data_IF_715210401214
#
_entry.id   IF_715210401214
#
_cell.length_a   1.000
_cell.length_b   1.000
_cell.length_c   1.000
_cell.angle_alpha   90.00
_cell.angle_beta   90.00
_cell.angle_gamma   90.00
#
_symmetry.space_group_name_H-M   'P 1'
#
loop_
_entity.id
_entity.type
_entity.pdbx_description
1 polymer ?
#
# COMPACT_ATOMS: atom_id res chain seq x y z
N UNK A 1 1.41 -10.56 -36.06
CA UNK A 1 1.99 -10.61 -34.89
C UNK A 1 1.00 -9.53 -33.98
N UNK A 2 0.14 -10.26 -33.34
CA UNK A 2 -0.16 -10.01 -32.24
C UNK A 2 -1.83 -10.74 -31.62
N UNK A 3 -1.30 -11.67 -31.02
CA UNK A 3 -2.85 -12.22 -30.48
C UNK A 3 -2.43 -12.79 -28.89
N UNK A 4 -2.11 -12.32 -28.14
CA UNK A 4 -1.77 -12.46 -26.86
C UNK A 4 -2.68 -11.59 -25.57
N UNK A 5 -3.05 -10.43 -25.73
CA UNK A 5 -3.92 -9.81 -25.01
C UNK A 5 -5.18 -10.42 -24.50
N UNK A 6 -6.08 -10.81 -25.58
CA UNK A 6 -7.41 -11.18 -25.67
C UNK A 6 -7.84 -12.53 -24.37
N UNK A 7 -6.29 -13.46 -24.67
CA UNK A 7 -6.90 -14.98 -23.66
C UNK A 7 -6.05 -14.43 -21.91
N UNK A 8 -5.16 -13.67 -22.18
CA UNK A 8 -5.16 -13.40 -20.89
C UNK A 8 -5.93 -12.84 -19.80
N UNK A 9 -6.76 -11.89 -20.75
CA UNK A 9 -8.12 -11.05 -19.72
C UNK A 9 -8.58 -12.05 -19.66
N UNK A 10 -9.13 -13.01 -20.55
CA UNK A 10 -10.40 -14.43 -19.71
C UNK A 10 -9.98 -14.89 -18.29
N UNK A 11 -8.94 -15.20 -18.33
CA UNK A 11 -8.59 -16.37 -17.78
C UNK A 11 -8.10 -15.74 -16.03
N UNK A 12 -7.53 -14.25 -16.65
CA UNK A 12 -7.31 -13.04 -15.30
C UNK A 12 -8.74 -13.11 -14.87
N UNK A 13 -10.22 -12.73 -15.72
CA UNK A 13 -10.99 -12.68 -15.01
C UNK A 13 -11.78 -13.37 -14.41
N UNK A 14 -11.14 -14.70 -14.71
CA UNK A 14 -12.09 -15.90 -14.20
C UNK A 14 -11.28 -16.30 -12.56
N UNK A 15 -9.92 -15.64 -12.69
CA UNK A 15 -8.76 -15.91 -11.36
C UNK A 15 -9.26 -14.83 -10.33
N UNK A 16 -9.72 -13.89 -11.14
CA UNK A 16 -10.08 -12.54 -10.22
C UNK A 16 -11.81 -12.28 -9.59
N UNK A 17 -12.63 -13.06 -10.55
CA UNK A 17 -14.12 -13.60 -10.46
C UNK A 17 -13.95 -14.24 -9.14
N UNK A 18 -12.80 -15.03 -8.51
CA UNK A 18 -13.07 -16.07 -7.42
C UNK A 18 -13.25 -15.58 -6.01
N UNK A 19 -13.00 -14.00 -5.44
CA UNK A 19 -12.55 -14.06 -4.04
C UNK A 19 -13.92 -12.63 -4.02
N UNK A 20 -14.91 -13.38 -4.68
CA UNK A 20 -16.07 -12.06 -4.17
C UNK A 20 -16.66 -12.67 -2.94
N UNK A 21 -16.93 -12.24 -1.38
CA UNK A 21 -17.35 -12.74 -0.35
C UNK A 21 -18.47 -12.18 0.35
N UNK A 22 -19.26 -12.97 0.86
CA UNK A 22 -20.80 -11.92 0.96
C UNK A 22 -20.78 -11.16 2.08
N UNK A 23 -19.91 -11.07 3.14
CA UNK A 23 -19.33 -11.02 4.55
C UNK A 23 -18.30 -9.31 4.08
N UNK A 24 -17.71 -9.42 3.01
CA UNK A 24 -16.91 -7.88 2.53
C UNK A 24 -17.80 -6.75 1.76
N UNK A 25 -17.86 -5.86 2.13
CA UNK A 25 -18.70 -4.45 1.96
C UNK A 25 -18.14 -3.43 0.45
N UNK A 26 -16.98 -4.33 0.08
CA UNK A 26 -16.48 -3.54 -1.53
C UNK A 26 -17.29 -4.29 -2.35
N UNK A 27 -17.73 -3.34 -3.52
CA UNK A 27 -18.31 -3.79 -4.41
C UNK A 27 -17.59 -4.54 -5.74
N UNK A 28 -16.40 -4.47 -5.30
CA UNK A 28 -15.28 -5.00 -6.48
C UNK A 28 -14.70 -6.38 -5.70
N UNK A 29 -13.97 -7.03 -6.24
CA UNK A 29 -13.47 -8.23 -6.14
C UNK A 29 -11.89 -7.81 -4.95
N UNK A 30 -12.16 -8.91 -3.35
CA UNK A 30 -11.23 -8.10 -2.65
C UNK A 30 -9.83 -8.14 -3.32
N UNK A 31 -9.32 -8.67 -4.19
CA UNK A 31 -8.47 -8.91 -4.79
C UNK A 31 -7.76 -7.47 -5.54
N UNK A 32 -9.10 -7.16 -5.75
CA UNK A 32 -8.73 -5.95 -6.70
C UNK A 32 -8.83 -4.64 -5.72
N UNK A 33 -9.78 -4.41 -4.98
CA UNK A 33 -9.50 -3.53 -3.72
C UNK A 33 -7.92 -3.81 -3.16
N UNK A 34 -7.33 -4.58 -2.59
CA UNK A 34 -6.28 -4.70 -2.01
C UNK A 34 -5.09 -4.22 -3.62
N UNK A 35 -5.04 -4.53 -4.53
CA UNK A 35 -4.57 -3.70 -5.79
C UNK A 35 -4.74 -2.41 -5.86
N UNK A 36 -5.82 -2.04 -5.40
CA UNK A 36 -5.76 -0.67 -6.24
C UNK A 36 -5.42 0.31 -4.78
N UNK A 37 -5.60 -0.31 -3.36
CA UNK A 37 -5.39 -0.13 -2.10
C UNK A 37 -3.59 -0.19 -2.29
N UNK A 38 -2.86 -0.55 -2.99
CA UNK A 38 -1.51 -0.64 -3.11
C UNK A 38 -1.15 0.35 -4.26
N UNK A 39 -1.84 -0.23 -5.26
CA UNK A 39 -1.23 0.90 -6.71
C UNK A 39 -1.50 1.87 -6.65
N UNK A 40 -2.92 2.90 -6.03
CA UNK A 40 -2.83 4.51 -6.47
C UNK A 40 -1.83 5.16 -5.23
N UNK A 41 -1.80 4.89 -3.85
CA UNK A 41 -0.70 5.63 -3.24
C UNK A 41 0.67 5.61 -3.90
N UNK A 42 1.09 3.79 -4.14
CA UNK A 42 2.45 3.92 -4.66
C UNK A 42 2.58 4.56 -6.21
N UNK A 43 1.13 4.72 -6.79
CA UNK A 43 2.27 5.58 -7.86
C UNK A 43 2.00 7.19 -8.06
N UNK A 44 1.35 7.64 -6.99
CA UNK A 44 1.21 9.17 -6.56
C UNK A 44 2.46 9.17 -6.31
N UNK A 45 2.85 8.43 -4.66
CA UNK A 45 4.26 9.03 -4.09
C UNK A 45 5.56 8.25 -4.90
N UNK A 46 5.34 7.60 -6.11
CA UNK A 46 6.42 7.04 -6.90
C UNK A 46 6.35 8.96 -7.87
N UNK A 47 5.31 9.16 -8.57
CA UNK A 47 5.37 10.24 -9.35
C UNK A 47 5.64 11.77 -8.24
N UNK A 48 5.25 11.74 -6.94
CA UNK A 48 5.79 12.79 -6.64
C UNK A 48 7.53 12.50 -5.79
N UNK A 49 8.11 11.56 -5.84
CA UNK A 49 9.23 11.26 -5.47
C UNK A 49 9.94 11.40 -6.85
N UNK A 50 9.75 11.34 -8.09
CA UNK A 50 10.29 11.25 -9.12
C UNK A 50 10.32 13.11 -9.48
N UNK A 51 9.41 13.60 -9.53
CA UNK A 51 9.07 14.70 -9.80
C UNK A 51 9.93 15.87 -9.13
N UNK A 52 9.97 15.65 -7.52
CA UNK A 52 10.93 16.49 -6.90
C UNK A 52 12.19 16.20 -6.92
N UNK A 53 12.74 14.94 -7.75
CA UNK A 53 14.32 15.14 -7.88
C UNK A 53 14.18 15.34 -9.29
N UNK A 54 13.63 15.67 -9.85
CA UNK A 54 14.14 15.91 -11.50
C UNK A 54 14.17 17.47 -11.33
N UNK A 55 13.49 18.08 -9.92
CA UNK A 55 13.34 19.43 -10.04
C UNK A 55 14.75 20.13 -9.48
N UNK A 56 14.98 19.17 -8.30
CA UNK A 56 16.14 19.25 -7.59
C UNK A 56 17.24 19.28 -8.55
N UNK A 57 17.57 18.18 -9.28
CA UNK A 57 18.68 17.96 -10.81
C UNK A 57 19.02 18.31 -12.15
N UNK A 58 17.61 19.53 -12.49
CA UNK A 58 16.95 20.15 -13.76
C UNK A 58 18.04 19.96 -14.60
N UNK A 59 19.18 20.92 -14.07
CA UNK A 59 20.14 21.34 -14.80
C UNK A 59 20.92 19.98 -15.28
N UNK A 60 21.24 19.01 -14.58
CA UNK A 60 22.28 17.58 -14.78
C UNK A 60 21.23 16.49 -15.74
N UNK A 61 20.16 16.81 -15.72
CA UNK A 61 18.95 15.97 -16.20
C UNK A 61 19.08 16.26 -17.48
N UNK A 62 18.75 17.69 -18.01
CA UNK A 62 18.84 17.85 -19.62
C UNK A 62 19.98 17.40 -20.20
N UNK A 63 21.23 16.83 -18.93
CA UNK A 63 22.50 16.63 -20.08
C UNK A 63 22.57 15.36 -19.52
N UNK A 64 22.19 14.71 -19.12
CA UNK A 64 22.02 12.97 -18.86
C UNK A 64 20.74 11.90 -18.34
N UNK A 65 19.75 11.93 -19.53
CA UNK A 65 18.47 11.26 -18.95
C UNK A 65 18.46 9.70 -18.06
N UNK A 66 19.40 9.41 -18.21
CA UNK A 66 20.18 8.36 -17.78
C UNK A 66 20.41 8.07 -15.67
N UNK A 67 20.63 8.93 -15.45
CA UNK A 67 20.67 9.35 -14.03
C UNK A 67 18.92 9.29 -13.45
N UNK A 68 17.81 9.52 -14.48
CA UNK A 68 16.75 9.55 -13.59
C UNK A 68 16.36 7.82 -13.44
N UNK A 69 16.53 7.00 -14.26
CA UNK A 69 16.37 5.64 -14.18
C UNK A 69 18.03 5.15 -13.42
N UNK A 70 18.62 5.53 -12.83
CA UNK A 70 19.69 5.25 -11.79
C UNK A 70 18.66 5.94 -10.76
N UNK A 71 18.90 6.99 -10.24
CA UNK A 71 17.67 7.52 -8.95
C UNK A 71 16.62 7.17 -8.67
N UNK A 72 15.56 6.11 -9.97
CA UNK A 72 14.51 5.38 -9.95
C UNK A 72 14.78 4.11 -9.47
N UNK A 73 16.39 3.41 -9.81
CA UNK A 73 16.49 2.24 -9.77
C UNK A 73 17.23 1.71 -8.26
N UNK A 74 17.66 3.16 -7.51
CA UNK A 74 18.01 3.00 -6.13
C UNK A 74 17.06 2.21 -5.03
N UNK A 75 17.45 1.43 -5.32
CA UNK A 75 16.87 0.18 -4.74
C UNK A 75 16.14 0.56 -2.83
N UNK A 76 17.18 1.59 -2.63
CA UNK A 76 16.73 2.09 -0.99
C UNK A 76 15.56 2.65 -1.04
N UNK A 77 15.20 3.66 -2.12
CA UNK A 77 13.95 4.58 -2.27
C UNK A 77 12.54 3.66 -2.76
N UNK A 78 13.06 2.93 -3.32
CA UNK A 78 12.12 2.05 -4.34
C UNK A 78 11.28 0.99 -2.94
N UNK A 79 12.13 0.07 -2.63
CA UNK A 79 12.11 -0.50 -1.16
C UNK A 79 11.37 0.12 -0.32
N UNK A 80 11.68 1.59 0.03
CA UNK A 80 10.82 2.15 1.25
C UNK A 80 9.27 2.41 0.65
N UNK A 81 9.06 2.83 -0.76
CA UNK A 81 7.75 3.03 -1.36
C UNK A 81 6.79 1.85 -0.96
N UNK A 82 7.48 0.68 -1.96
CA UNK A 82 7.09 -1.20 -1.64
C UNK A 82 7.00 -1.30 -0.53
N UNK A 83 7.50 -0.90 0.41
CA UNK A 83 7.83 -1.49 2.18
C UNK A 83 6.17 -0.42 2.35
N UNK A 84 5.45 0.50 2.50
CA UNK A 84 4.87 1.41 3.05
C UNK A 84 3.50 1.01 2.49
N UNK A 85 3.35 1.02 0.72
CA UNK A 85 2.18 0.70 0.27
C UNK A 85 2.05 -0.78 0.57
N UNK A 86 3.24 -1.88 0.56
CA UNK A 86 2.90 -3.40 0.90
C UNK A 86 2.27 -3.61 1.87
N UNK A 87 2.89 -2.72 3.18
CA UNK A 87 2.21 -2.66 4.47
C UNK A 87 0.98 -2.20 4.80
N UNK A 88 0.54 -1.44 4.08
CA UNK A 88 -1.38 -0.97 3.72
C UNK A 88 -1.97 -2.28 3.27
N UNK A 89 -1.40 -2.67 2.03
CA UNK A 89 -1.65 -3.94 1.56
C UNK A 89 -2.04 -4.86 1.79
N UNK A 90 -0.62 -5.12 2.89
CA UNK A 90 -1.07 -6.74 3.63
C UNK A 90 -2.59 -6.66 5.12
N UNK A 91 -2.27 -5.08 5.90
CA UNK A 91 -3.52 -4.79 6.28
C UNK A 91 -4.62 -5.45 5.75
N UNK A 92 -4.98 -4.56 4.27
CA UNK A 92 -6.27 -4.87 4.06
C UNK A 92 -6.19 -6.71 3.65
N UNK A 93 -5.53 -7.57 3.16
CA UNK A 93 -5.43 -8.86 2.64
C UNK A 93 -5.92 -9.41 3.59
N UNK A 94 -5.47 -9.20 4.89
CA UNK A 94 -5.53 -10.27 6.45
C UNK A 94 -6.93 -9.43 7.07
N UNK A 95 -7.41 -8.42 6.89
CA UNK A 95 -9.12 -7.99 7.22
C UNK A 95 -9.53 -8.78 6.30
N UNK A 96 -9.44 -8.86 4.95
CA UNK A 96 -10.65 -9.69 4.26
C UNK A 96 -10.45 -11.20 4.50
N UNK A 97 -9.06 -11.85 4.52
CA UNK A 97 -9.07 -12.89 4.79
C UNK A 97 -9.87 -13.55 6.27
N UNK A 98 -9.70 -12.79 7.28
CA UNK A 98 -10.13 -13.23 8.40
C UNK A 98 -11.69 -12.83 8.34
N UNK A 99 -12.18 -11.95 7.57
CA UNK A 99 -13.38 -12.03 7.40
C UNK A 99 -14.30 -13.19 6.43
N UNK A 100 -13.21 -13.60 5.76
CA UNK A 100 -13.47 -14.80 4.86
C UNK A 100 -13.49 -15.89 5.88
N UNK A 101 -13.02 -16.13 6.87
CA UNK A 101 -12.90 -16.96 7.75
C UNK A 101 -14.12 -17.03 8.51
N UNK A 102 -14.22 -16.33 9.32
CA UNK A 102 -15.15 -15.65 10.45
C UNK A 102 -16.75 -15.34 10.12
N UNK A 103 -16.94 -14.75 8.80
CA UNK A 103 -18.12 -14.78 7.92
C UNK A 103 -18.57 -13.58 8.87
N UNK A 104 -17.94 -12.91 9.59
CA UNK A 104 -19.11 -11.88 10.90
C UNK A 104 -18.33 -10.52 10.62
N UNK A 105 -18.59 -9.51 10.96
CA UNK A 105 -17.49 -7.80 11.11
C UNK A 105 -17.60 -7.60 12.67
N UNK A 106 -16.52 -7.75 13.14
CA UNK A 106 -15.93 -7.53 14.82
C UNK A 106 -14.73 -6.65 14.93
N UNK A 107 -15.06 -5.33 15.48
CA UNK A 107 -13.64 -4.58 15.59
C UNK A 107 -12.85 -5.34 16.16
N UNK A 108 -12.40 -6.48 16.58
CA UNK A 108 -11.13 -7.51 17.29
C UNK A 108 -10.26 -7.77 16.36
N UNK A 109 -10.57 -7.74 14.82
CA UNK A 109 -9.74 -8.22 13.30
C UNK A 109 -8.90 -7.15 13.00
N UNK A 110 -8.73 -6.31 13.94
CA UNK A 110 -7.73 -5.14 13.93
C UNK A 110 -6.80 -5.58 14.62
N UNK A 111 -6.70 -6.13 15.66
CA UNK A 111 -5.79 -6.81 16.59
C UNK A 111 -4.95 -7.92 15.86
N UNK A 112 -5.40 -8.46 15.27
CA UNK A 112 -4.34 -9.79 14.76
C UNK A 112 -4.03 -9.13 13.41
N UNK A 113 -4.64 -8.16 12.56
CA UNK A 113 -4.23 -7.56 11.38
C UNK A 113 -2.81 -6.25 11.36
N UNK A 114 -3.32 -5.64 12.68
CA UNK A 114 -1.99 -4.93 12.78
C UNK A 114 -0.91 -5.43 13.90
N UNK A 115 -0.56 -6.90 14.34
CA UNK A 115 0.57 -7.94 14.89
C UNK A 115 1.13 -8.20 13.51
N UNK A 116 -0.01 -8.53 12.67
CA UNK A 116 0.98 -9.25 11.73
C UNK A 116 1.56 -7.92 10.55
N UNK A 117 0.95 -6.95 10.46
CA UNK A 117 1.54 -5.78 9.98
C UNK A 117 2.75 -5.32 10.31
N UNK A 118 2.91 -5.55 11.97
CA UNK A 118 4.29 -5.27 12.35
C UNK A 118 5.51 -6.44 11.68
N UNK A 119 4.58 -7.23 12.05
CA UNK A 119 5.81 -8.46 11.83
C UNK A 119 6.22 -7.86 10.15
N UNK A 120 5.43 -7.30 9.34
CA UNK A 120 6.08 -6.98 8.04
C UNK A 120 7.36 -5.96 8.56
N UNK A 121 7.53 -5.12 9.06
CA UNK A 121 8.76 -4.26 9.32
C UNK A 121 9.95 -5.05 9.10
N UNK A 122 9.81 -6.43 9.58
CA UNK A 122 11.34 -7.14 9.62
C UNK A 122 12.12 -7.22 8.40
N UNK A 123 11.00 -6.68 7.46
CA UNK A 123 11.37 -7.20 5.28
C UNK A 123 12.31 -5.82 5.51
N UNK A 124 11.85 -4.82 6.13
CA UNK A 124 12.53 -3.39 6.27
C UNK A 124 13.11 -2.75 7.73
N UNK A 125 14.24 -3.60 8.13
CA UNK A 125 14.78 -2.86 9.42
C UNK A 125 15.86 -1.62 9.30
N UNK A 126 14.58 -0.52 9.71
CA UNK A 126 15.23 0.83 9.64
C UNK A 126 14.16 1.40 10.82
N UNK A 127 15.52 1.63 12.01
CA UNK A 127 15.24 2.12 13.50
C UNK A 127 14.15 3.57 13.02
N UNK A 128 14.41 4.48 12.39
CA UNK A 128 14.45 5.49 11.60
C UNK A 128 12.64 5.99 11.44
N UNK A 129 12.56 4.53 10.49
CA UNK A 129 11.05 4.16 9.70
C UNK A 129 9.84 3.94 11.02
N UNK A 130 10.62 3.33 11.69
CA UNK A 130 9.72 2.25 12.96
C UNK A 130 9.53 3.66 13.76
N UNK A 131 10.61 4.23 14.25
CA UNK A 131 10.40 5.48 14.74
C UNK A 131 9.14 6.36 14.96
N UNK A 132 9.35 6.82 13.34
CA UNK A 132 8.80 7.52 12.72
C UNK A 132 7.10 7.13 12.53
N UNK A 133 7.04 5.90 12.45
CA UNK A 133 5.35 4.79 12.15
C UNK A 133 4.86 5.07 13.31
N UNK A 134 5.66 4.48 14.65
CA UNK A 134 5.10 4.83 15.89
C UNK A 134 4.92 6.55 16.10
N UNK A 135 5.82 7.45 15.86
CA UNK A 135 5.12 8.82 16.22
C UNK A 135 4.20 9.05 15.55
N UNK A 136 3.78 8.66 14.33
CA UNK A 136 2.64 9.71 13.21
C UNK A 136 1.34 8.43 14.19
N UNK A 137 1.29 7.42 14.21
CA UNK A 137 0.34 6.50 14.97
C UNK A 137 -0.01 7.93 16.06
N UNK A 138 0.54 7.73 17.38
CA UNK A 138 0.19 8.64 18.48
C UNK A 138 -0.05 9.74 17.91
N UNK A 139 0.46 10.48 16.93
CA UNK A 139 0.09 11.78 16.42
C UNK A 139 -1.61 11.55 15.96
N UNK A 140 -1.85 10.96 15.10
CA UNK A 140 -3.52 10.65 14.74
C UNK A 140 -4.03 10.10 16.02
N UNK A 141 -3.77 9.19 17.15
CA UNK A 141 -4.07 8.72 17.90
C UNK A 141 -4.44 9.85 19.13
N UNK A 142 -4.07 11.20 18.85
CA UNK A 142 -3.93 12.13 20.19
C UNK A 142 -5.03 13.29 19.03
N UNK A 143 -4.82 13.31 18.20
CA UNK A 143 -5.38 14.11 17.59
C UNK A 143 -7.22 13.60 17.25
N UNK A 144 -7.37 12.28 17.13
CA UNK A 144 -9.18 11.27 16.70
C UNK A 144 -9.37 11.77 18.95
N UNK A 145 -8.52 11.64 19.72
CA UNK A 145 -8.79 12.02 21.26
C UNK A 145 -9.30 13.30 21.76
N UNK A 146 -8.65 14.15 20.66
CA UNK A 146 -9.19 15.75 20.59
C UNK A 146 -10.13 16.45 20.02
N UNK A 147 -10.41 15.62 18.69
CA UNK A 147 -11.61 15.52 18.79
C UNK A 147 -13.07 15.06 18.75
N UNK A 148 -12.94 13.89 19.31
CA UNK A 148 -13.77 13.38 20.40
C UNK A 148 -14.09 14.18 21.77
N UNK A 149 -12.79 15.02 22.37
CA UNK A 149 -12.97 16.05 23.46
C UNK A 149 -13.76 16.84 23.53
N UNK A 150 -13.35 17.71 22.32
CA UNK A 150 -14.56 19.00 21.88
C UNK A 150 -15.58 19.02 21.37
N UNK A 151 -15.79 17.91 20.75
CA UNK A 151 -17.57 17.72 19.64
C UNK A 151 -18.13 17.02 21.35
N UNK A 152 -18.07 17.08 22.26
CA UNK A 152 -18.93 17.05 23.32
C UNK A 152 -19.04 18.21 24.14
#
# INVERSE_FOLDING_TARGET
>A
MRPKEEVESSFLQKMWSTIRHSSCLHDYSCFFYCLQGFLRPFLMGYVTFSASRCISLRRKLISDPSLLFSLLTEKRNLSLGLFLDGFSANFRIINCLLRWYFAKDRASYAIPAALLGGLFMKFYPSSTISLYLMWKTLEDTWWVWKKVLFHI
#
